data_IF_079305878716
#
_entry.id   IF_079305878716
#
_cell.length_a   1.000
_cell.length_b   1.000
_cell.length_c   1.000
_cell.angle_alpha   90.00
_cell.angle_beta   90.00
_cell.angle_gamma   90.00
#
_symmetry.space_group_name_H-M   'P 1'
#
loop_
_entity.id
_entity.type
_entity.pdbx_description
1 polymer ?
#
# COMPACT_ATOMS: atom_id res chain seq x y z
N UNK A 1 23.81 17.56 25.41
CA UNK A 1 22.49 17.10 26.95
C UNK A 1 21.32 16.50 26.52
N UNK A 2 20.98 15.36 27.06
CA UNK A 2 19.73 14.83 26.95
C UNK A 2 18.53 15.11 27.31
N UNK A 3 18.13 16.05 26.31
CA UNK A 3 16.58 16.69 26.67
C UNK A 3 15.23 15.86 27.27
N UNK A 4 14.73 15.89 28.27
CA UNK A 4 13.73 14.90 28.76
C UNK A 4 12.32 16.03 28.67
N UNK A 5 11.82 15.25 28.30
CA UNK A 5 10.12 15.46 28.42
C UNK A 5 9.16 14.48 28.65
N UNK A 6 8.87 14.64 30.48
CA UNK A 6 8.28 13.72 30.92
C UNK A 6 9.22 12.58 31.31
N UNK A 7 8.63 11.30 30.67
CA UNK A 7 8.95 10.27 30.82
C UNK A 7 9.90 9.91 29.37
N UNK A 8 9.62 10.77 28.54
CA UNK A 8 10.55 10.25 27.50
C UNK A 8 11.80 11.41 27.36
N UNK A 9 12.93 10.11 27.02
CA UNK A 9 14.25 10.68 26.89
C UNK A 9 14.60 10.90 25.23
N UNK A 10 14.74 12.36 25.22
CA UNK A 10 14.90 12.60 24.14
C UNK A 10 16.30 12.32 23.41
N UNK A 11 16.38 12.04 22.31
CA UNK A 11 18.59 11.10 22.04
C UNK A 11 18.71 12.28 20.95
N UNK A 12 18.44 12.49 19.38
CA UNK A 12 18.37 12.93 18.54
C UNK A 12 17.32 13.49 17.56
N UNK A 13 17.65 15.15 16.94
CA UNK A 13 16.73 15.12 16.09
C UNK A 13 16.69 14.55 15.00
N UNK A 14 14.75 13.80 14.39
CA UNK A 14 14.79 12.82 13.11
C UNK A 14 14.45 14.46 12.27
N UNK A 15 13.76 15.49 12.46
CA UNK A 15 13.74 16.61 11.31
C UNK A 15 13.17 17.65 12.28
N UNK A 16 13.03 18.92 11.06
CA UNK A 16 12.37 20.07 11.74
C UNK A 16 12.08 21.02 10.41
N UNK A 17 10.56 20.97 10.74
CA UNK A 17 9.30 21.68 9.88
C UNK A 17 8.90 23.02 10.35
N UNK A 18 7.62 23.35 9.87
CA UNK A 18 6.94 24.53 9.98
C UNK A 18 5.93 23.95 11.14
N UNK A 19 5.63 23.10 11.38
CA UNK A 19 4.87 22.38 12.61
C UNK A 19 5.71 22.09 13.46
N UNK A 20 6.83 21.96 13.70
CA UNK A 20 7.70 21.82 14.68
C UNK A 20 8.64 20.70 14.41
N UNK A 21 9.41 20.43 15.54
CA UNK A 21 10.51 19.27 15.52
C UNK A 21 9.89 17.72 16.41
N UNK A 22 10.93 16.82 15.15
CA UNK A 22 10.71 15.41 15.54
C UNK A 22 11.78 15.23 16.27
N UNK A 23 11.82 14.29 17.59
CA UNK A 23 12.69 13.63 18.13
C UNK A 23 12.49 12.19 18.12
N UNK A 24 13.69 11.37 18.28
CA UNK A 24 14.12 9.99 18.18
C UNK A 24 14.55 10.15 20.11
N UNK A 25 13.20 9.33 20.75
CA UNK A 25 13.31 8.98 21.89
C UNK A 25 13.08 8.13 22.88
N UNK A 26 13.19 7.52 23.82
CA UNK A 26 13.31 6.26 24.95
C UNK A 26 12.43 6.45 26.01
N UNK A 27 11.12 5.84 25.40
CA UNK A 27 9.81 5.87 26.51
C UNK A 27 10.93 4.85 27.76
N UNK A 28 11.10 5.69 28.56
CA UNK A 28 11.27 4.98 30.31
C UNK A 28 10.64 3.94 30.56
N UNK A 29 9.21 4.11 30.36
CA UNK A 29 8.28 3.04 31.13
C UNK A 29 7.89 2.08 30.87
N UNK A 30 8.06 1.86 29.29
CA UNK A 30 8.09 1.15 28.46
C UNK A 30 9.09 0.21 27.86
N UNK A 31 9.97 0.42 28.00
CA UNK A 31 11.65 0.27 27.47
C UNK A 31 11.72 0.07 25.87
N UNK A 32 11.09 1.44 25.77
CA UNK A 32 11.12 1.41 23.68
C UNK A 32 11.49 2.75 23.33
N UNK A 33 12.20 2.38 21.92
CA UNK A 33 12.21 3.75 20.89
C UNK A 33 11.12 4.13 20.40
N UNK A 34 10.46 5.24 20.36
CA UNK A 34 9.55 6.00 20.08
C UNK A 34 10.53 7.35 19.41
N UNK A 35 9.00 7.82 18.78
CA UNK A 35 9.19 9.67 17.69
C UNK A 35 8.29 10.15 18.35
N UNK A 36 9.08 11.20 19.00
CA UNK A 36 8.47 12.28 19.74
C UNK A 36 8.25 13.65 18.97
N UNK A 37 6.89 14.31 18.33
CA UNK A 37 6.87 15.60 17.74
C UNK A 37 6.12 16.39 18.03
N UNK A 38 7.02 17.42 18.73
CA UNK A 38 6.83 18.29 19.36
C UNK A 38 6.74 19.83 18.67
N UNK A 39 5.15 20.10 19.00
CA UNK A 39 4.84 21.35 18.37
C UNK A 39 5.22 22.87 18.63
N UNK A 40 5.29 23.72 17.67
CA UNK A 40 5.95 24.97 17.66
C UNK A 40 5.23 25.71 18.54
N UNK A 41 5.15 25.76 19.88
CA UNK A 41 4.18 27.01 20.85
C UNK A 41 4.46 28.12 19.81
N UNK A 42 3.32 29.14 19.34
CA UNK A 42 3.56 30.48 18.90
C UNK A 42 2.66 30.90 20.07
N UNK A 43 3.47 31.78 20.87
CA UNK A 43 3.26 32.94 22.33
C UNK A 43 2.58 32.95 23.27
N UNK A 44 3.14 33.21 24.30
CA UNK A 44 2.47 32.82 25.39
C UNK A 44 1.53 33.99 25.61
N UNK A 45 0.50 33.67 26.11
CA UNK A 45 -0.85 34.05 26.36
C UNK A 45 -2.16 33.03 26.32
N UNK A 46 -2.33 32.92 28.02
CA UNK A 46 -3.46 32.37 28.30
C UNK A 46 -4.69 31.68 27.78
N UNK A 47 -5.27 30.77 28.19
CA UNK A 47 -6.52 29.68 28.01
C UNK A 47 -5.83 28.60 26.94
N UNK A 48 -6.87 27.21 27.52
CA UNK A 48 -6.17 26.27 26.02
C UNK A 48 -6.67 26.92 24.76
N UNK A 49 -5.51 27.33 24.03
CA UNK A 49 -5.76 27.99 23.15
C UNK A 49 -6.10 27.46 22.11
N UNK A 50 -6.82 27.99 21.26
CA UNK A 50 -7.82 27.13 19.97
C UNK A 50 -7.23 25.99 19.62
N UNK A 51 -6.04 26.43 19.41
CA UNK A 51 -4.79 25.59 18.68
C UNK A 51 -4.50 24.22 19.57
N UNK A 52 -4.76 23.77 20.90
CA UNK A 52 -4.66 23.17 21.60
C UNK A 52 -5.47 22.09 21.76
N UNK A 53 -6.96 22.52 21.33
CA UNK A 53 -8.15 21.85 21.62
C UNK A 53 -8.21 21.37 20.08
N UNK A 54 -8.34 21.57 18.98
CA UNK A 54 -7.49 21.49 17.50
C UNK A 54 -6.65 20.19 17.77
N UNK A 55 -5.49 20.66 18.15
CA UNK A 55 -4.49 19.52 18.45
C UNK A 55 -4.81 18.41 19.27
N UNK A 56 -5.72 17.85 19.87
CA UNK A 56 -6.37 17.15 20.64
C UNK A 56 -7.50 16.74 19.72
N UNK A 57 -7.92 16.88 19.18
CA UNK A 57 -9.43 16.93 18.13
C UNK A 57 -8.51 15.83 17.23
N UNK A 58 -7.55 16.85 16.27
CA UNK A 58 -6.72 16.15 15.34
C UNK A 58 -6.08 14.99 15.93
N UNK A 59 -5.75 14.84 16.85
CA UNK A 59 -4.73 13.83 17.32
C UNK A 59 -5.69 12.71 17.74
N UNK A 60 -6.94 12.41 18.46
CA UNK A 60 -7.94 12.00 18.77
C UNK A 60 -8.70 10.86 17.15
N UNK A 61 -9.05 12.14 16.12
CA UNK A 61 -9.28 11.36 14.75
C UNK A 61 -8.47 10.36 14.56
N UNK A 62 -6.66 10.45 14.33
CA UNK A 62 -5.50 9.65 13.82
C UNK A 62 -5.08 8.74 14.78
N UNK A 63 -5.16 9.13 15.71
CA UNK A 63 -5.13 7.72 17.08
C UNK A 63 -5.73 6.49 16.71
N UNK A 64 -6.94 6.86 15.87
CA UNK A 64 -7.82 5.48 15.78
C UNK A 64 -7.50 4.59 14.55
N UNK A 65 -7.00 5.55 13.77
CA UNK A 65 -6.01 4.69 12.38
C UNK A 65 -5.43 3.83 12.95
N UNK A 66 -5.67 2.39 12.38
CA UNK A 66 -5.30 1.25 12.82
C UNK A 66 -4.99 0.25 11.11
N UNK A 67 -3.56 0.44 10.69
CA UNK A 67 -3.14 0.43 9.23
C UNK A 67 -1.53 0.24 9.18
N UNK A 68 -0.47 -0.89 8.65
CA UNK A 68 -0.11 -1.16 8.45
C UNK A 68 1.05 -0.25 8.14
N UNK A 69 1.02 1.21 7.53
CA UNK A 69 1.29 1.96 6.31
C UNK A 69 1.12 2.99 7.17
N UNK A 70 0.38 2.84 8.47
CA UNK A 70 0.21 4.54 9.58
C UNK A 70 1.05 4.08 10.83
N UNK A 71 1.85 4.86 11.31
CA UNK A 71 2.72 4.94 12.83
C UNK A 71 1.76 4.84 13.39
N UNK A 72 1.50 3.88 14.49
CA UNK A 72 0.79 4.02 15.71
C UNK A 72 1.09 5.06 16.73
N UNK A 73 0.04 6.09 17.01
CA UNK A 73 -0.24 6.62 18.13
C UNK A 73 0.07 5.93 19.57
N UNK A 74 1.30 6.57 20.15
CA UNK A 74 1.04 5.63 22.15
C UNK A 74 0.84 6.94 22.64
N UNK A 75 0.77 8.52 22.72
CA UNK A 75 0.64 8.77 23.89
C UNK A 75 0.54 10.29 22.99
N UNK A 76 0.22 11.01 23.68
CA UNK A 76 -0.25 12.76 23.34
C UNK A 76 -0.09 13.52 24.83
N UNK A 77 0.19 14.68 24.81
CA UNK A 77 -0.07 15.78 26.22
C UNK A 77 0.31 17.20 25.48
N UNK A 78 0.88 17.52 26.60
CA UNK A 78 1.17 19.27 26.60
C UNK A 78 2.12 18.59 28.38
N UNK A 79 3.28 19.57 27.78
CA UNK A 79 4.51 19.06 29.44
C UNK A 79 5.27 20.64 29.43
N UNK A 80 4.98 21.46 29.88
CA UNK A 80 5.31 22.57 30.18
C UNK A 80 5.07 23.73 29.13
N UNK A 81 3.81 23.46 28.66
CA UNK A 81 3.22 24.57 27.41
C UNK A 81 3.60 24.01 26.35
N UNK A 82 4.60 22.73 26.10
CA UNK A 82 4.77 22.53 24.80
C UNK A 82 3.81 20.92 24.37
N UNK A 83 3.15 21.07 23.40
CA UNK A 83 2.33 20.04 22.59
C UNK A 83 3.18 19.24 22.53
N UNK A 84 3.10 18.01 22.29
CA UNK A 84 3.73 16.86 22.17
C UNK A 84 2.43 15.45 21.66
N UNK A 85 3.51 14.98 20.32
CA UNK A 85 2.95 13.58 19.99
C UNK A 85 3.39 12.63 20.07
N UNK A 86 3.58 11.04 20.49
CA UNK A 86 4.41 10.26 20.67
C UNK A 86 3.82 8.84 19.76
N UNK A 87 4.72 9.01 18.66
CA UNK A 87 4.24 7.70 18.05
C UNK A 87 5.99 6.62 17.68
N UNK A 88 5.20 5.62 16.93
CA UNK A 88 6.12 4.53 16.56
C UNK A 88 7.43 5.25 16.13
N UNK A 89 8.57 5.21 16.18
CA UNK A 89 9.85 5.84 15.11
C UNK A 89 9.98 4.23 14.02
N UNK A 90 9.12 5.01 13.26
CA UNK A 90 9.64 4.33 11.27
C UNK A 90 11.21 4.27 11.35
N UNK A 91 11.79 2.77 11.49
CA UNK A 91 12.95 2.56 10.20
C UNK A 91 12.78 3.20 9.02
N UNK A 92 13.93 3.63 8.36
CA UNK A 92 13.60 3.57 7.00
C UNK A 92 14.33 4.58 6.87
N UNK A 93 14.24 5.53 4.94
CA UNK A 93 14.54 6.17 4.68
C UNK A 93 12.98 7.32 3.85
N UNK A 94 13.00 8.55 4.35
CA UNK A 94 12.12 9.44 3.73
C UNK A 94 12.39 9.82 2.51
N UNK A 95 11.25 9.73 1.48
CA UNK A 95 11.63 9.10 -0.02
C UNK A 95 12.22 11.01 -0.43
N UNK A 96 11.98 12.14 0.00
CA UNK A 96 12.86 13.39 -0.04
C UNK A 96 14.24 12.95 0.24
N UNK A 97 14.84 12.52 0.90
CA UNK A 97 16.29 12.08 1.20
C UNK A 97 16.60 11.00 0.16
N UNK A 98 15.45 9.91 -0.08
CA UNK A 98 15.94 9.35 -1.83
C UNK A 98 15.67 9.69 -2.84
N UNK A 99 15.16 10.55 -3.09
CA UNK A 99 15.05 11.27 -4.48
C UNK A 99 16.63 12.19 -4.61
N UNK A 100 17.34 12.82 -3.37
CA UNK A 100 18.10 13.81 -2.92
C UNK A 100 19.47 13.08 -2.96
N UNK A 101 19.65 11.69 -2.97
CA UNK A 101 20.82 10.79 -2.81
C UNK A 101 20.81 10.17 -4.17
N UNK A 102 19.53 9.44 -4.59
CA UNK A 102 19.64 8.34 -5.47
C UNK A 102 18.53 9.19 -6.74
N UNK A 103 18.59 10.06 -6.92
CA UNK A 103 17.34 10.03 -8.31
C UNK A 103 16.15 9.99 -8.08
N UNK A 104 15.53 10.27 -9.20
CA UNK A 104 14.05 9.71 -9.69
C UNK A 104 14.34 8.08 -9.74
N UNK A 105 13.21 7.96 -9.51
CA UNK A 105 12.88 6.06 -9.80
C UNK A 105 12.77 5.81 -10.95
N UNK A 106 12.57 4.41 -11.12
CA UNK A 106 11.75 3.67 -12.17
C UNK A 106 10.14 3.76 -11.77
N UNK A 107 9.79 3.79 -13.01
CA UNK A 107 8.88 3.53 -12.97
C UNK A 107 7.79 2.53 -12.77
N UNK A 108 8.08 1.26 -12.51
CA UNK A 108 7.65 0.02 -11.61
C UNK A 108 7.33 0.82 -10.12
N UNK A 109 8.69 1.37 -9.88
CA UNK A 109 8.56 1.63 -8.27
C UNK A 109 7.75 2.97 -7.62
N UNK A 110 7.76 3.59 -8.63
CA UNK A 110 7.38 4.99 -8.46
C UNK A 110 5.35 5.02 -8.60
N UNK A 111 5.34 3.49 -9.23
CA UNK A 111 3.86 3.59 -9.14
C UNK A 111 3.66 2.47 -7.96
N UNK A 112 4.72 1.76 -7.36
CA UNK A 112 4.68 1.16 -6.38
C UNK A 112 4.48 1.89 -4.79
N UNK A 113 5.34 2.72 -5.46
CA UNK A 113 5.02 3.46 -4.02
C UNK A 113 4.04 4.57 -3.81
N UNK A 114 3.37 5.28 -5.21
CA UNK A 114 2.53 5.41 -4.97
C UNK A 114 0.79 4.74 -5.04
N UNK A 115 1.02 3.57 -4.99
CA UNK A 115 0.22 2.63 -4.94
C UNK A 115 -0.40 2.06 -3.31
N UNK A 116 0.91 1.68 -2.67
CA UNK A 116 0.89 1.91 -1.30
C UNK A 116 0.50 2.82 -0.40
N UNK A 117 0.86 4.26 -1.02
CA UNK A 117 0.78 5.04 -0.18
C UNK A 117 -0.95 5.59 -0.39
N UNK A 118 -1.34 5.35 -1.92
CA UNK A 118 -3.21 5.68 -2.01
C UNK A 118 -3.76 4.39 -0.97
N UNK A 119 -3.63 3.23 -0.68
CA UNK A 119 -3.80 2.55 0.15
C UNK A 119 -4.26 3.01 1.44
N UNK A 120 -2.99 3.52 2.27
CA UNK A 120 -2.89 4.26 3.21
C UNK A 120 -4.59 5.13 3.35
N UNK A 121 -3.66 5.99 2.18
CA UNK A 121 -4.84 7.00 2.05
C UNK A 121 -6.69 6.70 2.19
N UNK A 122 -6.94 5.99 1.21
CA UNK A 122 -8.16 4.99 1.53
C UNK A 122 -8.42 5.18 2.58
N UNK A 123 -7.40 4.08 3.26
CA UNK A 123 -7.86 3.55 4.46
C UNK A 123 -8.49 4.90 5.75
N UNK A 124 -7.29 5.79 5.43
CA UNK A 124 -7.56 7.02 6.33
C UNK A 124 -9.04 7.58 6.09
N UNK A 125 -9.15 8.30 4.79
CA UNK A 125 -10.34 8.79 4.40
C UNK A 125 -11.85 7.98 4.62
N UNK A 126 -11.68 6.48 4.31
CA UNK A 126 -12.93 5.44 4.89
C UNK A 126 -13.05 5.90 6.57
N UNK A 127 -12.24 6.37 7.31
CA UNK A 127 -12.07 6.97 8.62
C UNK A 127 -12.17 8.22 8.84
N UNK A 128 -12.67 9.08 7.87
CA UNK A 128 -13.42 10.50 7.83
C UNK A 128 -11.62 11.50 7.80
N UNK A 129 -10.44 10.56 8.03
CA UNK A 129 -9.59 11.47 7.63
C UNK A 129 -8.99 11.90 6.59
N UNK A 130 -8.40 13.54 6.35
CA UNK A 130 -7.49 13.51 5.59
C UNK A 130 -6.15 14.12 5.74
N UNK A 131 -5.15 13.89 4.90
CA UNK A 131 -3.73 13.75 5.20
C UNK A 131 -3.56 15.33 5.51
N UNK A 132 -3.75 16.16 4.39
CA UNK A 132 -3.93 17.58 4.02
C UNK A 132 -2.42 18.29 3.98
N UNK A 133 -1.02 17.54 4.07
CA UNK A 133 0.59 17.90 3.83
C UNK A 133 1.08 16.45 3.11
N UNK A 134 0.50 15.95 2.42
CA UNK A 134 1.35 14.96 1.58
C UNK A 134 2.19 15.33 0.87
N UNK A 135 3.62 14.60 1.19
CA UNK A 135 4.62 15.18 0.44
C UNK A 135 5.67 14.19 0.94
N UNK A 136 6.91 14.12 -0.33
CA UNK A 136 8.39 12.94 -0.05
C UNK A 136 8.58 12.92 0.93
N UNK A 137 8.77 13.51 2.01
CA UNK A 137 9.12 13.69 3.24
C UNK A 137 8.35 13.21 4.09
N UNK A 138 7.41 13.34 4.35
CA UNK A 138 5.98 12.42 4.86
C UNK A 138 5.80 11.08 4.14
N UNK A 139 6.62 10.66 3.50
CA UNK A 139 6.53 8.90 3.05
C UNK A 139 7.91 8.18 3.10
N UNK A 140 7.97 7.19 3.95
CA UNK A 140 8.98 6.54 4.87
C UNK A 140 9.19 4.86 3.99
N UNK A 141 10.16 4.79 3.00
CA UNK A 141 10.59 3.84 2.47
C UNK A 141 11.37 2.75 3.68
N UNK A 142 10.32 1.91 4.45
CA UNK A 142 11.38 1.17 5.72
C UNK A 142 12.15 0.31 4.71
N UNK A 143 13.06 -0.60 5.92
CA UNK A 143 14.10 -1.57 5.41
C UNK A 143 13.48 -2.85 4.33
N UNK A 144 12.23 -3.14 5.16
CA UNK A 144 11.57 -4.46 4.26
C UNK A 144 10.47 -4.01 3.34
N UNK A 145 10.97 -2.58 2.48
CA UNK A 145 10.47 -1.91 1.06
C UNK A 145 8.79 -1.63 1.63
N UNK A 146 8.29 -1.52 2.42
CA UNK A 146 6.94 -1.27 2.77
C UNK A 146 7.25 0.43 2.88
N UNK A 147 6.04 0.94 2.33
CA UNK A 147 5.50 2.67 2.40
C UNK A 147 5.03 3.06 4.04
N UNK A 148 5.73 4.04 4.82
CA UNK A 148 4.37 4.17 5.52
C UNK A 148 4.22 5.80 5.56
N UNK A 149 2.95 6.15 5.81
CA UNK A 149 3.07 7.56 5.31
C UNK A 149 2.85 8.13 6.58
N UNK A 150 3.47 9.53 6.90
CA UNK A 150 3.51 10.31 8.41
C UNK A 150 2.91 11.29 8.31
N UNK A 151 2.73 11.74 10.02
CA UNK A 151 2.22 12.88 10.00
C UNK A 151 0.93 13.18 9.30
N UNK A 152 -0.16 11.90 8.91
CA UNK A 152 -1.75 12.46 9.09
C UNK A 152 -2.36 13.59 10.23
N UNK A 153 -2.85 14.36 9.60
CA UNK A 153 -3.65 15.27 10.52
C UNK A 153 -3.67 16.34 11.34
N UNK A 154 -1.78 16.08 11.48
CA UNK A 154 -1.41 17.39 12.30
C UNK A 154 -1.27 18.45 11.84
N UNK A 155 -1.27 18.82 10.33
CA UNK A 155 -1.50 20.32 10.01
C UNK A 155 -2.65 20.88 10.11
N UNK A 156 -4.04 20.29 10.09
CA UNK A 156 -5.30 20.70 10.75
C UNK A 156 -5.19 21.36 11.71
N UNK A 157 -4.37 20.98 12.39
CA UNK A 157 -4.23 21.95 14.03
C UNK A 157 -3.79 23.13 13.75
N UNK A 158 -2.99 23.23 12.56
CA UNK A 158 -2.63 24.63 12.19
C UNK A 158 -3.11 25.59 11.11
N UNK A 159 -4.55 24.49 10.63
CA UNK A 159 -5.33 25.58 9.01
C UNK A 159 -6.02 26.93 9.97
N UNK A 160 -5.52 27.66 8.93
CA UNK A 160 -6.51 29.30 9.58
C UNK A 160 -7.99 28.64 9.88
N UNK A 161 -8.76 29.66 10.05
CA UNK A 161 -9.68 29.66 10.60
C UNK A 161 -10.84 30.15 9.18
N UNK A 162 -11.64 29.32 9.41
CA UNK A 162 -13.10 29.65 8.23
C UNK A 162 -13.35 30.90 7.41
N UNK A 163 -12.44 31.13 6.63
CA UNK A 163 -12.67 32.79 6.11
C UNK A 163 -11.06 33.44 5.89
N UNK A 164 -10.66 32.77 6.63
CA UNK A 164 -9.00 33.37 6.57
C UNK A 164 -8.03 32.49 5.46
N UNK A 165 -7.32 33.19 4.54
CA UNK A 165 -6.82 32.51 3.53
C UNK A 165 -5.16 31.98 4.24
N UNK A 166 -4.87 31.20 3.39
CA UNK A 166 -3.19 30.25 3.64
C UNK A 166 -1.97 31.65 4.02
N UNK A 167 -2.67 32.98 3.30
CA UNK A 167 -1.17 33.77 2.80
C UNK A 167 -1.57 34.57 3.57
N UNK A 168 -2.66 35.20 4.04
CA UNK A 168 -3.41 36.39 5.04
C UNK A 168 -2.51 36.24 6.56
N UNK A 169 -2.83 34.40 6.94
CA UNK A 169 -1.98 34.21 8.43
C UNK A 169 -0.25 34.18 7.58
N UNK A 170 0.48 34.63 8.85
CA UNK A 170 1.84 34.51 8.62
C UNK A 170 2.95 32.91 8.80
N UNK A 171 1.98 31.97 7.96
CA UNK A 171 1.72 30.55 8.24
C UNK A 171 2.39 29.70 6.93
N UNK A 172 2.25 30.36 6.16
CA UNK A 172 2.79 29.59 4.82
C UNK A 172 4.48 29.61 4.97
N UNK A 173 4.70 28.45 5.38
CA UNK A 173 6.16 27.37 5.21
C UNK A 173 6.11 27.29 4.01
N UNK A 174 7.66 27.94 3.08
CA UNK A 174 7.30 27.68 1.54
C UNK A 174 7.66 26.75 1.38
N UNK A 175 7.61 25.05 1.64
CA UNK A 175 7.90 23.66 1.44
C UNK A 175 6.39 22.93 1.19
N UNK A 176 5.81 23.62 1.68
CA UNK A 176 4.18 22.82 2.08
C UNK A 176 3.42 23.59 0.94
N UNK A 177 3.74 24.51 0.41
CA UNK A 177 3.29 25.04 -1.21
C UNK A 177 3.34 24.16 -2.30
N UNK A 178 4.23 23.23 -2.46
CA UNK A 178 4.91 22.80 -3.50
C UNK A 178 3.98 21.60 -3.81
N UNK A 179 3.17 21.18 -2.47
CA UNK A 179 2.41 19.53 -3.26
C UNK A 179 1.15 20.42 -2.83
N UNK A 180 0.89 21.46 -2.65
CA UNK A 180 -0.39 21.95 -1.93
C UNK A 180 -1.50 21.79 -3.09
N UNK A 181 -3.03 21.39 -2.68
CA UNK A 181 -3.76 21.11 -4.14
C UNK A 181 -4.60 22.61 -3.81
N UNK A 182 -4.92 23.23 -5.04
CA UNK A 182 -5.56 24.57 -4.92
C UNK A 182 -7.06 24.60 -4.16
N UNK A 183 -7.17 23.61 -3.64
CA UNK A 183 -8.73 23.93 -2.89
C UNK A 183 -8.11 23.98 -1.34
N UNK A 184 -6.85 23.67 -1.44
CA UNK A 184 -6.38 23.63 0.13
C UNK A 184 -6.54 25.67 0.92
N UNK A 185 -5.88 26.35 -0.07
CA UNK A 185 -5.10 27.47 -0.26
C UNK A 185 -6.88 28.49 0.37
N UNK A 186 -7.39 28.06 -0.27
CA UNK A 186 -9.16 28.50 0.18
C UNK A 186 -10.06 28.13 1.36
N UNK A 187 -9.17 26.78 2.17
CA UNK A 187 -9.80 26.34 3.38
C UNK A 187 -10.91 25.32 3.03
N UNK A 188 -10.74 24.57 1.74
CA UNK A 188 -11.37 23.49 1.18
C UNK A 188 -10.84 22.42 1.34
N UNK A 189 -10.30 21.68 2.58
CA UNK A 189 -9.31 20.65 1.90
C UNK A 189 -10.44 19.38 2.11
N UNK A 190 -10.49 18.36 1.08
CA UNK A 190 -10.90 17.55 0.95
C UNK A 190 -10.36 16.18 0.48
N UNK A 191 -11.15 14.93 0.72
CA UNK A 191 -10.08 14.08 0.37
C UNK A 191 -9.21 13.96 -1.46
N UNK A 192 -9.80 14.45 -1.82
CA UNK A 192 -9.10 14.92 -3.48
C UNK A 192 -8.41 15.70 -3.49
N UNK A 193 -8.06 16.69 -2.47
CA UNK A 193 -6.99 17.38 -1.99
C UNK A 193 -5.55 16.46 -1.80
N UNK A 194 -5.76 15.17 -1.59
CA UNK A 194 -4.92 14.36 -0.81
C UNK A 194 -4.05 14.01 -2.02
N UNK A 195 -4.88 13.30 -3.30
CA UNK A 195 -4.62 12.85 -4.54
C UNK A 195 -4.15 13.90 -5.44
N UNK A 196 -4.53 15.60 -5.20
CA UNK A 196 -3.63 16.21 -6.39
C UNK A 196 -2.24 16.74 -5.37
N UNK A 197 -1.85 16.31 -4.36
CA UNK A 197 -0.55 15.74 -3.44
C UNK A 197 -0.02 15.00 -3.51
N UNK A 198 -0.51 13.80 -3.88
CA UNK A 198 -0.10 12.54 -4.65
C UNK A 198 0.15 12.17 -6.12
N UNK A 199 -0.29 12.96 -6.57
CA UNK A 199 -0.08 13.64 -8.39
C UNK A 199 1.17 14.39 -8.38
N UNK A 200 1.41 15.49 -7.27
CA UNK A 200 2.54 16.40 -7.47
C UNK A 200 3.80 14.92 -6.81
N UNK A 201 3.64 14.38 -5.86
CA UNK A 201 4.70 13.29 -5.41
C UNK A 201 5.14 12.34 -6.38
N UNK A 202 4.40 11.81 -6.95
CA UNK A 202 4.26 10.67 -8.38
C UNK A 202 5.26 11.32 -9.19
N UNK A 203 4.75 12.81 -9.77
CA UNK A 203 5.34 13.39 -10.63
C UNK A 203 6.70 13.54 -10.64
N UNK A 204 7.23 13.70 -9.00
CA UNK A 204 8.29 14.10 -8.43
C UNK A 204 9.45 12.99 -8.69
N UNK A 205 8.55 11.82 -7.93
CA UNK A 205 9.10 10.22 -7.87
C UNK A 205 9.70 10.11 -9.61
N UNK A 206 8.88 10.58 -10.50
CA UNK A 206 9.57 9.73 -11.67
C UNK A 206 10.16 10.86 -12.54
N UNK A 207 10.47 12.07 -12.13
CA UNK A 207 11.33 13.08 -12.28
C UNK A 207 12.33 13.57 -11.45
N UNK A 208 12.43 13.52 -10.77
CA UNK A 208 13.18 14.21 -9.87
C UNK A 208 13.26 15.36 -9.17
N UNK A 209 12.22 15.90 -9.49
CA UNK A 209 11.48 17.74 -9.47
C UNK A 209 10.12 17.19 -9.39
N UNK A 210 9.42 18.18 -8.87
CA UNK A 210 7.48 18.72 -8.69
C UNK A 210 7.41 19.78 -9.63
N UNK A 211 6.30 19.13 -10.06
CA UNK A 211 5.50 19.72 -11.12
C UNK A 211 5.96 21.15 -11.44
N UNK A 212 5.83 22.43 -9.89
CA UNK A 212 6.42 23.65 -9.96
C UNK A 212 7.41 24.02 -8.68
N UNK A 213 8.08 24.44 -9.14
CA UNK A 213 9.54 24.51 -8.20
C UNK A 213 9.45 26.11 -7.99
N UNK A 214 9.50 26.96 -9.50
CA UNK A 214 9.96 28.35 -8.96
C UNK A 214 8.77 29.30 -8.27
N UNK A 215 9.81 30.13 -7.85
CA UNK A 215 9.26 31.61 -7.72
C UNK A 215 8.61 31.42 -5.96
N UNK A 216 7.85 32.48 -5.58
CA UNK A 216 7.21 33.04 -3.98
C UNK A 216 6.48 31.38 -3.91
N UNK A 217 6.25 31.65 -2.94
CA UNK A 217 4.69 31.05 -1.97
C UNK A 217 3.61 31.38 -3.09
N UNK A 218 3.00 32.88 -2.81
CA UNK A 218 2.15 33.22 -3.82
C UNK A 218 2.20 32.56 -5.12
N UNK A 219 3.07 32.49 -6.02
CA UNK A 219 3.56 32.78 -6.91
C UNK A 219 2.95 31.19 -7.68
N UNK A 220 3.62 30.26 -6.52
CA UNK A 220 3.62 28.19 -6.00
C UNK A 220 1.75 28.00 -6.75
N UNK A 221 1.07 28.83 -6.08
CA UNK A 221 -0.05 28.29 -5.52
C UNK A 221 -1.07 28.94 -6.88
N UNK A 222 -0.22 30.18 -7.16
CA UNK A 222 -0.91 30.72 -8.71
C UNK A 222 -0.69 29.42 -9.91
N UNK A 223 0.47 29.28 -9.79
CA UNK A 223 0.55 28.00 -10.91
C UNK A 223 0.25 26.98 -10.76
N UNK A 224 -0.12 26.15 -9.32
CA UNK A 224 -0.96 24.91 -8.69
C UNK A 224 -2.74 25.32 -9.33
N UNK A 225 -2.97 26.58 -8.85
CA UNK A 225 -4.64 26.90 -9.35
C UNK A 225 -4.80 27.38 -10.73
N UNK A 226 -3.66 27.65 -11.68
CA UNK A 226 -3.91 28.62 -13.10
C UNK A 226 -3.46 27.52 -13.98
N UNK A 227 -1.89 27.19 -13.75
CA UNK A 227 -1.43 27.14 -14.89
C UNK A 227 -1.13 25.22 -15.13
N UNK A 228 -1.06 25.54 -16.08
CA UNK A 228 -1.05 23.79 -16.82
C UNK A 228 0.09 23.14 -16.57
N UNK A 229 -0.25 21.82 -15.93
CA UNK A 229 1.36 20.86 -15.49
C UNK A 229 2.01 20.65 -16.43
N UNK A 230 3.69 21.18 -16.22
CA UNK A 230 4.33 20.86 -17.33
C UNK A 230 4.47 19.61 -17.40
N UNK A 231 4.40 18.77 -19.01
CA UNK A 231 4.24 17.17 -19.21
C UNK A 231 5.29 16.26 -19.16
N UNK A 232 4.62 15.62 -18.62
CA UNK A 232 5.69 14.55 -17.70
C UNK A 232 6.54 13.77 -18.95
N UNK A 233 6.06 14.06 -20.23
CA UNK A 233 6.91 13.20 -21.37
C UNK A 233 7.83 13.76 -21.73
N UNK A 234 8.04 15.12 -21.48
CA UNK A 234 8.50 16.04 -22.05
C UNK A 234 10.17 16.19 -20.53
N UNK A 235 9.82 15.32 -19.52
CA UNK A 235 10.65 15.26 -18.06
C UNK A 235 11.21 13.71 -18.27
N UNK A 236 10.48 13.31 -18.16
CA UNK A 236 10.76 11.46 -18.70
C UNK A 236 10.55 10.79 -19.43
N UNK A 237 11.03 10.96 -20.49
CA UNK A 237 10.69 10.26 -21.69
C UNK A 237 10.43 8.55 -20.63
N UNK A 238 9.84 7.26 -22.15
CA UNK A 238 9.56 6.26 -21.37
C UNK A 238 8.74 5.85 -20.16
N UNK A 239 7.90 6.89 -19.49
CA UNK A 239 6.52 6.74 -18.93
C UNK A 239 5.13 6.40 -19.62
N UNK A 240 5.09 5.34 -19.15
CA UNK A 240 3.33 4.63 -19.91
C UNK A 240 2.42 5.42 -20.36
N UNK A 241 1.66 5.74 -21.40
CA UNK A 241 0.45 6.72 -21.49
C UNK A 241 -0.24 6.67 -20.77
N UNK A 242 -0.52 5.17 -20.08
CA UNK A 242 -1.72 5.45 -18.97
C UNK A 242 -1.19 5.37 -17.75
N UNK A 243 0.12 5.47 -17.08
CA UNK A 243 0.23 6.47 -16.30
C UNK A 243 0.63 7.67 -16.41
N UNK A 244 0.80 8.57 -17.72
CA UNK A 244 0.80 9.47 -17.50
C UNK A 244 -0.33 10.24 -17.22
N UNK A 245 -1.43 9.66 -18.17
CA UNK A 245 -2.58 10.18 -18.41
C UNK A 245 -3.44 10.03 -16.88
N UNK A 246 -2.87 9.16 -15.54
CA UNK A 246 -3.40 8.99 -14.33
C UNK A 246 -2.48 10.21 -13.32
N UNK A 247 -1.23 10.39 -13.97
CA UNK A 247 -0.39 11.54 -13.09
C UNK A 247 -1.21 13.51 -13.41
N UNK A 248 -1.94 12.99 -15.04
CA UNK A 248 -2.66 14.08 -15.18
C UNK A 248 -3.78 14.69 -14.81
N UNK A 249 -4.80 13.41 -14.42
CA UNK A 249 -5.97 13.04 -14.11
C UNK A 249 -5.92 13.38 -12.51
N UNK A 250 -4.83 13.15 -11.73
CA UNK A 250 -4.08 13.66 -10.13
C UNK A 250 -4.10 15.02 -10.21
N UNK A 251 -3.68 15.44 -10.72
CA UNK A 251 -3.06 16.92 -11.03
C UNK A 251 -4.70 17.85 -11.29
N UNK A 252 -5.65 17.92 -11.93
CA UNK A 252 -6.62 18.53 -12.07
C UNK A 252 -6.87 19.75 -11.10
N UNK A 253 -7.29 20.45 -11.97
CA UNK A 253 -7.77 21.77 -10.82
C UNK A 253 -8.29 21.93 -9.80
N UNK A 254 -9.54 21.13 -10.73
CA UNK A 254 -11.22 20.92 -9.97
C UNK A 254 -10.97 19.82 -9.18
N UNK A 255 -11.14 19.40 -7.82
CA UNK A 255 -11.03 18.22 -7.21
C UNK A 255 -12.19 17.25 -7.60
N UNK A 256 -13.48 17.80 -8.81
CA UNK A 256 -14.07 16.54 -9.17
C UNK A 256 -13.77 16.20 -10.53
N UNK A 257 -12.85 16.51 -11.21
CA UNK A 257 -12.20 15.89 -12.41
C UNK A 257 -11.09 15.03 -12.14
N UNK A 258 -10.54 15.30 -10.73
CA UNK A 258 -9.94 14.09 -10.67
C UNK A 258 -10.26 12.19 -9.90
N UNK A 259 -9.22 11.31 -10.15
CA UNK A 259 -10.18 9.79 -9.81
C UNK A 259 -10.81 10.12 -8.41
N UNK A 260 -11.91 9.55 -8.28
CA UNK A 260 -13.20 9.51 -7.44
C UNK A 260 -12.69 9.32 -6.07
N UNK A 261 -11.59 8.20 -5.94
CA UNK A 261 -11.14 7.93 -4.51
C UNK A 261 -9.59 7.59 -4.61
N UNK A 262 -8.84 7.28 -3.32
CA UNK A 262 -7.56 6.73 -3.36
C UNK A 262 -7.69 5.42 -3.91
N UNK A 263 -9.04 4.62 -3.53
CA UNK A 263 -9.24 3.37 -3.66
C UNK A 263 -8.98 3.00 -5.16
N UNK A 264 -9.59 3.74 -5.89
CA UNK A 264 -9.61 4.07 -8.03
C UNK A 264 -8.12 4.18 -8.40
N UNK A 265 -7.37 4.97 -7.26
CA UNK A 265 -5.79 5.26 -8.01
C UNK A 265 -4.83 4.19 -7.57
N UNK A 266 -4.92 3.59 -6.54
CA UNK A 266 -4.41 2.29 -6.08
C UNK A 266 -4.84 1.21 -6.98
N UNK A 267 -6.01 0.98 -7.31
CA UNK A 267 -6.05 -0.15 -8.52
C UNK A 267 -5.62 0.14 -9.76
N UNK A 268 -5.69 1.29 -10.24
CA UNK A 268 -4.84 1.73 -11.42
C UNK A 268 -3.75 1.90 -11.66
N UNK A 269 -2.67 2.13 -10.55
CA UNK A 269 -1.43 1.88 -10.35
C UNK A 269 -1.06 0.40 -10.01
N UNK A 270 -1.84 -0.26 -9.85
CA UNK A 270 -1.50 -1.73 -10.03
C UNK A 270 -0.83 -2.65 -11.12
N UNK A 271 -1.29 -1.81 -12.36
CA UNK A 271 -0.96 -2.33 -13.50
C UNK A 271 1.00 -2.02 -14.42
N UNK A 272 1.31 -0.89 -13.02
CA UNK A 272 2.45 -0.56 -13.33
C UNK A 272 3.79 -0.84 -11.82
N UNK A 273 2.58 -1.01 -11.17
CA UNK A 273 3.95 -1.70 -9.65
C UNK A 273 4.08 -2.90 -10.04
N UNK A 274 5.26 -3.33 -9.26
CA UNK A 274 5.86 -5.01 -9.44
C UNK A 274 4.67 -5.74 -8.47
N UNK A 275 4.32 -6.66 -9.71
CA UNK A 275 3.41 -7.96 -8.65
C UNK A 275 4.09 -8.21 -7.63
N UNK A 276 3.44 -8.35 -6.48
CA UNK A 276 4.06 -9.04 -5.22
C UNK A 276 4.20 -10.46 -5.90
N UNK A 277 5.85 -10.36 -5.81
CA UNK A 277 6.03 -11.70 -5.40
C UNK A 277 5.54 -12.37 -4.52
N UNK A 278 4.67 -13.44 -4.66
CA UNK A 278 3.52 -14.53 -3.98
C UNK A 278 4.26 -14.43 -2.65
N UNK A 279 3.36 -14.08 -1.47
CA UNK A 279 4.31 -13.67 -0.08
C UNK A 279 4.99 -14.85 0.30
N UNK A 280 6.49 -14.24 1.08
CA UNK A 280 7.14 -15.71 1.53
C UNK A 280 6.69 -15.89 2.42
N UNK A 281 6.23 -17.59 1.95
CA UNK A 281 5.15 -18.21 2.99
C UNK A 281 4.71 -19.20 2.46
N UNK A 282 5.35 -20.02 1.30
CA UNK A 282 5.19 -21.51 0.96
C UNK A 282 6.92 -21.89 0.35
N UNK A 283 7.16 -22.68 0.88
CA UNK A 283 8.09 -23.59 0.48
C UNK A 283 8.74 -23.30 -0.99
N UNK A 284 10.03 -23.26 -1.40
CA UNK A 284 10.73 -22.87 -2.15
C UNK A 284 10.40 -23.11 -3.94
N UNK A 285 9.46 -22.54 -4.02
CA UNK A 285 8.53 -22.40 -6.08
C UNK A 285 9.43 -22.28 -6.42
N UNK A 286 10.60 -22.95 -7.12
CA UNK A 286 11.63 -22.75 -8.11
C UNK A 286 10.52 -21.36 -9.47
N UNK A 287 11.41 -20.67 -9.29
CA UNK A 287 10.67 -19.04 -10.20
C UNK A 287 9.92 -19.44 -11.21
N UNK A 288 10.40 -20.20 -11.75
CA UNK A 288 9.33 -20.60 -13.11
C UNK A 288 8.42 -21.63 -13.01
N UNK A 289 8.04 -22.05 -12.30
CA UNK A 289 6.84 -22.78 -11.67
C UNK A 289 5.45 -21.35 -11.75
N UNK A 290 6.33 -20.71 -11.03
CA UNK A 290 5.14 -19.53 -11.20
C UNK A 290 4.60 -19.10 -12.51
N UNK A 291 5.34 -19.06 -13.17
CA UNK A 291 5.87 -18.55 -14.65
C UNK A 291 4.48 -19.39 -15.85
N UNK A 292 5.20 -20.88 -15.32
CA UNK A 292 4.06 -21.67 -16.17
C UNK A 292 2.82 -21.44 -15.92
N UNK A 293 2.28 -21.13 -14.45
CA UNK A 293 1.29 -21.44 -14.15
C UNK A 293 0.39 -20.02 -14.62
N UNK A 294 1.30 -18.91 -14.79
CA UNK A 294 0.99 -17.60 -15.63
C UNK A 294 0.54 -17.91 -16.79
N UNK A 295 1.35 -18.61 -17.50
CA UNK A 295 1.02 -18.56 -19.14
C UNK A 295 0.15 -20.04 -19.29
N UNK A 296 0.16 -20.77 -18.16
CA UNK A 296 -1.63 -21.55 -18.14
C UNK A 296 -3.01 -20.64 -18.57
N UNK A 297 -2.98 -19.83 -17.43
CA UNK A 297 -3.74 -18.66 -16.51
C UNK A 297 -4.27 -17.50 -18.03
N UNK A 298 -3.07 -16.92 -18.30
CA UNK A 298 -3.48 -16.62 -20.11
C UNK A 298 -3.57 -17.28 -21.24
N UNK A 299 -4.03 -18.66 -20.97
CA UNK A 299 -4.69 -19.25 -22.01
C UNK A 299 -4.06 -19.67 -23.29
N UNK A 300 -2.67 -20.26 -22.56
CA UNK A 300 -1.54 -21.07 -23.45
C UNK A 300 -1.13 -22.34 -22.45
N UNK A 301 -2.49 -23.40 -22.67
CA UNK A 301 -2.27 -24.65 -21.92
C UNK A 301 -1.19 -25.50 -22.27
N UNK A 302 -1.18 -25.47 -23.98
CA UNK A 302 -0.18 -26.76 -24.61
C UNK A 302 1.18 -26.58 -24.63
N UNK A 303 1.43 -25.12 -24.78
CA UNK A 303 2.99 -24.05 -24.42
C UNK A 303 3.37 -24.37 -23.00
N UNK A 304 2.00 -24.33 -21.96
CA UNK A 304 2.93 -24.25 -20.53
C UNK A 304 3.37 -26.13 -20.43
N UNK A 305 2.50 -26.79 -21.00
CA UNK A 305 2.23 -28.16 -20.37
C UNK A 305 3.80 -28.67 -21.48
N UNK A 306 4.15 -28.10 -22.21
CA UNK A 306 5.58 -28.62 -22.66
C UNK A 306 6.73 -28.19 -22.24
N UNK A 307 6.68 -27.26 -21.68
CA UNK A 307 7.93 -26.09 -20.64
C UNK A 307 7.58 -27.07 -18.88
N UNK A 308 6.53 -27.56 -18.86
CA UNK A 308 6.15 -28.30 -17.59
C UNK A 308 7.08 -29.81 -17.42
N UNK A 309 7.01 -29.99 -18.57
CA UNK A 309 7.55 -31.40 -18.74
C UNK A 309 9.19 -31.60 -19.54
N UNK A 310 9.78 -30.10 -19.62
CA UNK A 310 11.28 -30.02 -19.75
C UNK A 310 11.50 -29.13 -18.20
N UNK A 311 10.77 -28.68 -17.66
CA UNK A 311 11.25 -28.46 -16.31
C UNK A 311 11.38 -29.88 -14.69
N UNK A 312 10.14 -30.72 -15.80
CA UNK A 312 10.69 -31.59 -14.69
C UNK A 312 11.42 -33.15 -15.38
N UNK A 313 12.66 -32.44 -16.41
CA UNK A 313 13.37 -33.24 -17.45
C UNK A 313 14.48 -32.68 -16.75
N UNK A 314 14.75 -31.36 -16.45
CA UNK A 314 15.79 -30.37 -16.12
C UNK A 314 16.31 -31.45 -14.38
N UNK A 315 17.33 -31.07 -14.37
CA UNK A 315 18.19 -31.00 -13.10
C UNK A 315 17.82 -29.92 -12.04
N UNK A 316 17.67 -30.24 -10.86
CA UNK A 316 17.94 -28.47 -10.07
C UNK A 316 16.44 -28.55 -9.33
N UNK A 317 15.28 -29.38 -9.57
CA UNK A 317 14.16 -29.18 -8.74
C UNK A 317 13.71 -30.03 -7.59
N UNK A 318 13.35 -29.65 -6.51
CA UNK A 318 13.16 -30.59 -5.42
C UNK A 318 12.00 -31.16 -5.15
N UNK A 319 11.76 -31.90 -4.30
CA UNK A 319 11.11 -33.04 -4.39
C UNK A 319 9.37 -31.95 -4.45
N UNK A 320 9.45 -31.05 -3.67
CA UNK A 320 8.15 -30.41 -3.53
C UNK A 320 7.83 -29.32 -5.12
N UNK A 321 8.75 -28.89 -6.07
CA UNK A 321 9.11 -28.49 -6.98
C UNK A 321 8.55 -29.66 -7.97
N UNK A 322 8.83 -30.78 -7.67
CA UNK A 322 8.25 -31.63 -8.34
C UNK A 322 6.82 -32.02 -8.64
N UNK A 323 6.79 -32.32 -7.54
CA UNK A 323 5.34 -32.37 -6.98
C UNK A 323 4.30 -31.01 -7.61
N UNK A 324 4.57 -29.93 -7.63
CA UNK A 324 3.96 -28.58 -8.26
C UNK A 324 3.82 -28.52 -9.63
N UNK A 325 5.00 -29.14 -10.46
CA UNK A 325 5.39 -29.09 -11.81
C UNK A 325 4.23 -30.12 -12.37
N UNK A 326 4.18 -31.47 -11.14
CA UNK A 326 3.48 -32.47 -11.98
C UNK A 326 1.93 -31.88 -11.86
N UNK A 327 1.14 -31.41 -10.91
CA UNK A 327 -0.27 -30.59 -10.89
C UNK A 327 -0.22 -29.91 -11.98
N UNK A 328 0.65 -28.68 -12.18
CA UNK A 328 0.66 -27.53 -12.97
C UNK A 328 0.50 -28.45 -14.45
N UNK A 329 1.24 -29.18 -14.81
CA UNK A 329 1.09 -30.03 -16.16
C UNK A 329 -0.42 -30.82 -15.93
N UNK A 330 -0.87 -31.08 -14.94
CA UNK A 330 -2.07 -31.87 -14.99
C UNK A 330 -3.75 -31.32 -15.35
N UNK A 331 -2.80 -29.55 -14.95
CA UNK A 331 -3.98 -28.86 -15.03
C UNK A 331 -4.23 -28.52 -16.26
N UNK A 332 -3.00 -28.42 -17.21
CA UNK A 332 -2.64 -28.29 -18.69
C UNK A 332 -3.78 -29.33 -19.25
N UNK A 333 -3.25 -30.47 -19.14
CA UNK A 333 -3.94 -31.31 -19.71
C UNK A 333 -5.45 -31.55 -19.52
N UNK A 334 -5.58 -30.83 -18.65
CA UNK A 334 -7.25 -31.00 -18.48
C UNK A 334 -8.00 -29.46 -18.94
N UNK A 335 -7.08 -28.60 -18.82
CA UNK A 335 -7.37 -27.92 -20.08
C UNK A 335 -7.55 -27.71 -21.90
N UNK A 336 -6.39 -28.72 -21.80
CA UNK A 336 -6.68 -29.31 -23.63
C UNK A 336 -7.04 -30.35 -22.90
N UNK A 337 -8.65 -30.83 -22.77
CA UNK A 337 -9.52 -31.99 -22.67
C UNK A 337 -9.11 -33.28 -22.06
N UNK A 338 -7.83 -33.57 -21.79
CA UNK A 338 -7.86 -34.61 -20.90
C UNK A 338 -7.81 -34.37 -19.19
N UNK A 339 -9.26 -34.57 -19.18
CA UNK A 339 -9.33 -34.24 -18.03
C UNK A 339 -9.61 -36.13 -17.19
N UNK A 340 -9.62 -36.59 -17.06
CA UNK A 340 -9.32 -38.15 -16.68
C UNK A 340 -8.06 -38.27 -16.28
N UNK A 341 -7.36 -37.87 -17.20
CA UNK A 341 -6.01 -38.29 -17.19
C UNK A 341 -4.94 -37.06 -16.38
N UNK A 342 -5.83 -35.87 -16.05
CA UNK A 342 -5.66 -35.08 -15.20
C UNK A 342 -5.76 -35.30 -13.98
N UNK A 343 -7.52 -36.28 -13.74
CA UNK A 343 -7.69 -35.83 -12.79
C UNK A 343 -7.06 -37.43 -11.54
N UNK A 344 -6.41 -38.65 -12.61
CA UNK A 344 -5.62 -39.63 -11.81
C UNK A 344 -4.27 -38.86 -11.67
N UNK A 345 -3.23 -38.00 -12.40
CA UNK A 345 -2.30 -37.30 -11.80
C UNK A 345 -2.35 -36.52 -10.51
N UNK A 346 -3.38 -35.59 -10.59
CA UNK A 346 -3.71 -34.86 -9.31
C UNK A 346 -3.67 -35.79 -8.17
N UNK A 347 -4.80 -36.71 -8.17
CA UNK A 347 -5.27 -37.93 -7.09
C UNK A 347 -3.68 -38.02 -6.76
N UNK A 348 -2.63 -38.53 -7.81
CA UNK A 348 -1.61 -39.18 -7.45
C UNK A 348 -0.57 -38.15 -6.37
N UNK A 349 -0.40 -36.94 -7.14
CA UNK A 349 0.25 -35.85 -6.36
C UNK A 349 -0.22 -35.48 -5.10
N UNK A 350 -1.35 -35.57 -4.97
CA UNK A 350 -1.95 -35.24 -3.86
C UNK A 350 -1.70 -36.26 -2.67
N UNK A 351 -1.57 -37.53 -3.17
CA UNK A 351 -1.15 -38.60 -1.37
C UNK A 351 0.38 -38.34 -1.60
N UNK A 352 1.43 -37.79 -2.16
CA UNK A 352 2.56 -37.83 -1.86
C UNK A 352 2.68 -35.97 -1.34
N UNK A 353 2.08 -35.16 -1.93
CA UNK A 353 1.97 -34.11 -1.20
C UNK A 353 1.69 -33.78 0.26
N UNK A 354 0.15 -34.68 0.44
CA UNK A 354 0.12 -35.25 1.86
C UNK A 354 1.03 -35.60 2.89
N UNK A 355 1.68 -36.78 2.09
CA UNK A 355 2.73 -37.20 3.06
C UNK A 355 3.91 -36.06 3.27
N UNK A 356 4.16 -35.11 2.41
CA UNK A 356 5.25 -34.23 2.22
C UNK A 356 5.58 -33.01 3.06
N UNK A 357 4.31 -32.80 2.61
CA UNK A 357 3.90 -31.55 3.41
C UNK A 357 2.67 -30.90 4.19
N UNK A 358 1.66 -31.97 4.47
CA UNK A 358 1.18 -32.10 5.68
C UNK A 358 -0.32 -31.85 4.97
N UNK A 359 -1.67 -32.45 5.72
CA UNK A 359 -2.83 -32.11 5.02
C UNK A 359 -3.53 -30.63 5.10
N UNK A 360 -2.57 -29.66 5.78
CA UNK A 360 -3.41 -28.58 6.15
C UNK A 360 -2.08 -27.39 5.11
N UNK A 361 -1.26 -27.91 4.08
CA UNK A 361 -0.34 -27.22 3.67
C UNK A 361 -1.24 -26.36 2.34
N UNK A 362 -1.27 -25.13 2.13
CA UNK A 362 -1.75 -24.56 1.18
C UNK A 362 -2.04 -25.52 -0.53
N UNK A 363 -0.57 -25.91 -0.81
CA UNK A 363 -0.99 -26.77 -1.88
C UNK A 363 -1.59 -27.68 -1.99
N UNK A 364 -1.78 -28.27 -0.98
CA UNK A 364 -2.31 -29.71 -0.54
C UNK A 364 -3.84 -29.09 -0.71
N UNK A 365 -4.35 -27.75 -0.31
CA UNK A 365 -5.76 -27.20 -0.14
C UNK A 365 -5.79 -26.69 -1.55
N UNK A 366 -4.99 -26.72 -2.59
CA UNK A 366 -5.19 -26.32 -3.93
C UNK A 366 -5.47 -27.20 -4.90
N UNK A 367 -4.73 -28.35 -4.56
CA UNK A 367 -4.44 -29.40 -5.17
C UNK A 367 -6.04 -30.19 -5.29
N UNK A 368 -6.67 -30.64 -4.09
CA UNK A 368 -7.83 -30.65 -3.63
C UNK A 368 -9.21 -30.05 -4.39
N UNK A 369 -8.63 -28.70 -4.06
CA UNK A 369 -9.87 -27.84 -4.95
C UNK A 369 -9.92 -27.63 -6.77
N UNK A 370 -8.40 -28.20 -7.15
CA UNK A 370 -8.77 -28.24 -8.82
C UNK A 370 -9.12 -29.83 -8.69
N UNK A 371 -8.71 -31.09 -8.02
CA UNK A 371 -9.51 -32.32 -8.10
C UNK A 371 -11.01 -31.72 -7.69
N UNK A 372 -11.64 -31.00 -7.21
CA UNK A 372 -13.23 -31.28 -7.01
C UNK A 372 -13.77 -30.20 -8.60
N UNK A 373 -13.01 -29.61 -9.00
CA UNK A 373 -13.28 -28.75 -10.24
C UNK A 373 -13.02 -29.50 -11.65
N UNK A 374 -12.62 -30.03 -11.55
CA UNK A 374 -12.61 -31.24 -12.58
C UNK A 374 -13.18 -32.66 -12.06
N UNK A 375 -13.87 -33.03 -11.56
CA UNK A 375 -15.01 -34.07 -10.95
C UNK A 375 -16.09 -33.44 -11.70
N UNK A 376 -16.65 -31.90 -11.46
CA UNK A 376 -17.70 -31.29 -11.53
C UNK A 376 -17.18 -31.14 -13.23
N UNK A 377 -16.33 -31.28 -13.76
CA UNK A 377 -16.16 -31.36 -15.11
C UNK A 377 -16.50 -33.02 -16.10
N UNK A 378 -16.43 -33.75 -14.97
CA UNK A 378 -16.16 -35.44 -15.66
C UNK A 378 -18.03 -35.20 -15.28
N UNK A 379 -18.92 -34.72 -14.32
CA UNK A 379 -20.74 -34.98 -14.23
C UNK A 379 -20.56 -35.74 -12.90
N UNK A 380 -19.35 -36.71 -11.64
CA UNK A 380 -19.10 -36.51 -10.72
C UNK A 380 -19.26 -35.82 -9.54
N UNK A 381 -20.71 -35.03 -9.79
CA UNK A 381 -20.89 -34.16 -9.23
C UNK A 381 -21.28 -34.36 -7.41
N UNK A 382 -21.27 -35.55 -7.34
CA UNK A 382 -21.40 -35.98 -5.68
C UNK A 382 -19.87 -36.07 -4.83
N UNK A 383 -19.34 -36.37 -5.45
CA UNK A 383 -17.44 -36.39 -5.32
C UNK A 383 -16.90 -35.25 -4.68
N UNK A 384 -17.66 -34.48 -5.68
CA UNK A 384 -17.10 -32.98 -6.08
C UNK A 384 -17.61 -31.91 -4.76
N UNK A 385 -19.08 -32.24 -4.21
CA UNK A 385 -19.83 -31.49 -3.20
C UNK A 385 -19.11 -32.05 -2.24
N UNK A 386 -18.67 -33.46 -1.84
CA UNK A 386 -18.08 -33.70 -0.59
C UNK A 386 -16.95 -33.23 -0.21
N UNK A 387 -15.76 -33.45 -1.11
CA UNK A 387 -14.34 -32.56 -1.31
C UNK A 387 -14.80 -31.37 -0.93
N UNK A 388 -15.49 -30.48 -0.96
CA UNK A 388 -15.59 -28.90 -1.58
C UNK A 388 -15.78 -28.86 0.24
N UNK A 389 -17.23 -29.44 0.48
CA UNK A 389 -17.63 -29.17 2.17
C UNK A 389 -16.16 -29.03 2.94
N UNK A 390 -15.49 -30.61 2.84
CA UNK A 390 -14.49 -30.60 3.86
C UNK A 390 -13.60 -29.94 3.56
N UNK A 391 -13.04 -29.41 2.57
CA UNK A 391 -12.29 -28.02 2.06
C UNK A 391 -12.23 -26.71 2.81
N UNK A 392 -14.00 -26.08 2.27
CA UNK A 392 -14.60 -25.13 2.67
C UNK A 392 -14.23 -24.90 4.76
N UNK A 393 -14.47 -25.38 4.88
CA UNK A 393 -13.99 -25.64 6.81
C UNK A 393 -12.03 -25.31 6.75
N UNK A 394 -11.37 -26.15 6.33
CA UNK A 394 -10.18 -26.34 6.22
C UNK A 394 -9.44 -24.80 5.69
N UNK A 395 -9.83 -24.54 4.63
CA UNK A 395 -9.25 -23.40 3.70
C UNK A 395 -9.49 -21.33 4.53
N UNK A 396 -10.65 -22.05 5.41
CA UNK A 396 -11.41 -20.78 6.49
C UNK A 396 -10.25 -20.64 8.03
N UNK A 397 -9.90 -21.89 8.36
CA UNK A 397 -9.19 -22.54 9.64
C UNK A 397 -7.59 -21.94 9.17
N UNK A 398 -7.11 -22.26 7.80
CA UNK A 398 -5.73 -22.23 7.78
C UNK A 398 -5.46 -20.75 7.05
N UNK A 399 -6.10 -20.19 6.30
CA UNK A 399 -5.46 -19.53 5.03
C UNK A 399 -6.27 -18.36 5.99
N UNK A 400 -5.37 -17.14 5.92
CA UNK A 400 -5.37 -16.12 6.64
C UNK A 400 -6.63 -15.54 5.64
N UNK A 401 -7.79 -14.42 5.91
CA UNK A 401 -8.75 -13.22 5.03
C UNK A 401 -8.50 -13.25 4.02
N UNK A 402 -7.15 -12.49 3.65
CA UNK A 402 -6.43 -12.46 2.81
C UNK A 402 -5.88 -12.92 2.00
N UNK A 403 -6.07 -14.34 2.08
CA UNK A 403 -5.42 -15.25 0.86
C UNK A 403 -6.86 -15.28 0.02
N UNK A 404 -6.49 -15.58 -1.39
CA UNK A 404 -6.79 -15.98 -2.50
C UNK A 404 -8.21 -17.16 -2.16
N UNK A 405 -7.33 -18.29 -1.80
CA UNK A 405 -7.96 -19.80 -1.54
C UNK A 405 -9.34 -19.70 -0.18
N UNK A 406 -9.02 -18.16 0.66
CA UNK A 406 -10.19 -18.53 1.55
C UNK A 406 -11.77 -18.39 1.69
N UNK A 407 -12.32 -19.24 1.87
CA UNK A 407 -14.02 -19.50 1.23
C UNK A 407 -14.29 -19.54 0.22
N UNK A 408 -13.01 -19.89 -0.88
CA UNK A 408 -13.25 -20.15 -2.24
C UNK A 408 -14.35 -21.29 -2.19
N UNK A 409 -13.98 -22.45 -1.36
CA UNK A 409 -14.53 -24.25 -1.75
C UNK A 409 -15.92 -23.58 -1.47
N UNK A 410 -16.08 -22.57 0.05
CA UNK A 410 -17.96 -22.37 -0.05
C UNK A 410 -18.66 -21.86 -1.19
N UNK A 411 -18.01 -20.48 -1.80
CA UNK A 411 -17.93 -20.16 -3.14
C UNK A 411 -18.53 -20.69 -3.80
N UNK A 412 -18.18 -21.62 -4.33
CA UNK A 412 -18.14 -23.18 -5.35
C UNK A 412 -19.57 -23.89 -4.82
N UNK A 413 -19.57 -24.26 -4.06
CA UNK A 413 -20.50 -24.79 -3.34
C UNK A 413 -21.65 -24.57 -3.40
N UNK A 414 -21.68 -22.78 -2.79
CA UNK A 414 -23.31 -22.50 -3.49
C UNK A 414 -23.29 -22.00 -4.58
N UNK A 415 -22.88 -22.10 -5.38
CA UNK A 415 -22.93 -22.14 -7.18
C UNK A 415 -23.21 -23.01 -7.59
N UNK A 416 -22.65 -24.64 -7.22
CA UNK A 416 -23.42 -25.77 -7.47
C UNK A 416 -24.81 -25.75 -7.18
N UNK A 417 -24.86 -25.24 -5.68
CA UNK A 417 -26.43 -26.26 -5.41
C UNK A 417 -27.34 -24.92 -6.19
N UNK A 418 -27.07 -23.81 -6.78
CA UNK A 418 -27.66 -23.28 -7.63
C UNK A 418 -28.18 -23.56 -8.64
N UNK A 419 -27.55 -24.50 -9.65
CA UNK A 419 -27.05 -25.00 -10.61
C UNK A 419 -27.87 -26.36 -10.82
N UNK A 420 -28.17 -26.58 -9.34
CA UNK A 420 -29.26 -28.09 -9.70
C UNK A 420 -30.11 -28.39 -9.03
#
# INVERSE_FOLDING_TARGET
>A
MRRRLGRYELTHELGRGGMGVVWAAHDRDHDREVAVKLLATRGHGAEPSTLERRFLREIRLTGRLRHPGVPAVHDHGNHEGELYLVMDLVPGRALDAVLKNDGPLRVEEAADVARRASEVLSYAHGQGVVHRDLKPSNLMLTPDGEIKVLDFGVAAALEPQPGETRFTAANATPGTVVYMAPEQAVGRTVPASDLYSLGCVLYELLTGKPPFTDGSPFMLYHRHANDPVPPLADRRPGVPDGLRMLVERLLEKKPEDRPASAEEVAALLAAWAPRPAPAAGTTSAHPRLAELAALRRAGHPARALEEYHELMAAPGLDRAGMLAARAGAALCAGALGRTREALDELKSVLAEQRSLLGPGHPAVLDTRYEIAVLLIRTGERHAAEELLRRLADEEETVLPESDAGHGRSRKLLERLRRMG
#
